data_IF_900666248655
#
_entry.id   IF_900666248655
#
_cell.length_a   1.000
_cell.length_b   1.000
_cell.length_c   1.000
_cell.angle_alpha   90.00
_cell.angle_beta   90.00
_cell.angle_gamma   90.00
#
_symmetry.space_group_name_H-M   'P 1'
#
loop_
_entity.id
_entity.type
_entity.pdbx_description
1 polymer ?
#
# COMPACT_ATOMS: atom_id res chain seq x y z
N UNK A 1 -25.46 6.96 -3.04
CA UNK A 1 -26.07 5.57 -2.84
C UNK A 1 -25.33 5.27 -4.52
N UNK A 2 -23.46 4.69 -4.15
CA UNK A 2 -22.36 4.18 -4.82
C UNK A 2 -21.37 2.95 -5.14
N UNK A 3 -22.86 1.75 -4.12
CA UNK A 3 -22.57 0.36 -4.43
C UNK A 3 -23.52 0.31 -6.15
N UNK A 4 -23.00 0.39 -7.01
CA UNK A 4 -23.14 -0.26 -8.00
C UNK A 4 -22.54 -1.44 -8.00
N UNK A 5 -23.21 -2.49 -7.57
CA UNK A 5 -22.93 -3.88 -7.26
C UNK A 5 -21.76 -4.60 -8.43
N UNK A 6 -20.59 -4.04 -8.60
CA UNK A 6 -19.56 -4.16 -9.68
C UNK A 6 -19.16 -5.53 -9.26
N UNK A 7 -19.45 -6.35 -10.15
CA UNK A 7 -19.00 -8.09 -9.97
C UNK A 7 -17.05 -8.25 -9.67
N UNK A 8 -16.89 -7.96 -8.50
CA UNK A 8 -15.56 -8.83 -8.79
C UNK A 8 -15.14 -10.05 -9.05
N UNK A 9 -13.78 -10.20 -9.64
CA UNK A 9 -13.74 -11.81 -9.70
C UNK A 9 -13.92 -12.64 -9.00
N UNK A 10 -14.21 -13.87 -9.32
CA UNK A 10 -14.31 -14.87 -8.27
C UNK A 10 -13.45 -15.52 -7.54
N UNK A 11 -12.69 -15.43 -8.66
CA UNK A 11 -11.03 -16.36 -8.09
C UNK A 11 -9.84 -15.18 -7.49
N UNK A 12 -10.16 -15.32 -6.40
CA UNK A 12 -9.40 -14.64 -5.57
C UNK A 12 -7.88 -15.01 -5.40
N UNK A 13 -6.65 -14.12 -4.67
CA UNK A 13 -5.28 -14.77 -4.50
C UNK A 13 -5.36 -15.70 -2.79
N UNK A 14 -5.40 -16.84 -2.76
CA UNK A 14 -5.97 -17.37 -1.30
C UNK A 14 -4.36 -16.83 -0.51
N UNK A 15 -3.30 -16.58 -0.96
CA UNK A 15 -2.37 -16.23 -0.57
C UNK A 15 -1.99 -14.69 0.30
N UNK A 16 -3.17 -14.04 -0.06
CA UNK A 16 -3.81 -12.46 0.47
C UNK A 16 -4.76 -12.73 1.78
N UNK A 17 -5.19 -13.90 1.82
CA UNK A 17 -6.41 -14.23 2.54
C UNK A 17 -5.65 -14.43 4.59
N UNK A 18 -6.97 -13.98 5.13
CA UNK A 18 -5.94 -13.78 6.84
C UNK A 18 -5.34 -14.92 7.10
N UNK A 19 -5.83 -15.76 7.37
CA UNK A 19 -4.99 -17.83 7.30
C UNK A 19 -3.68 -17.54 7.18
N UNK A 20 -3.27 -16.93 5.81
CA UNK A 20 -2.35 -17.22 5.24
C UNK A 20 -1.34 -15.69 5.14
N UNK A 21 -1.88 -14.96 5.53
CA UNK A 21 -0.96 -13.53 6.00
C UNK A 21 -0.15 -13.75 6.96
N UNK A 22 1.13 -13.25 6.87
CA UNK A 22 2.10 -13.18 8.16
C UNK A 22 1.46 -11.93 8.71
N UNK A 23 1.69 -12.49 9.73
CA UNK A 23 1.72 -11.37 11.64
C UNK A 23 2.24 -9.77 10.77
N UNK A 24 1.67 -9.06 11.62
CA UNK A 24 1.49 -7.47 10.46
C UNK A 24 2.79 -6.80 10.83
N UNK A 25 3.47 -7.14 11.99
CA UNK A 25 4.72 -7.28 12.46
C UNK A 25 6.21 -7.10 11.54
N UNK A 26 6.02 -8.91 10.79
CA UNK A 26 6.46 -9.59 9.94
C UNK A 26 6.46 -8.29 8.58
N UNK A 27 5.06 -7.65 7.80
CA UNK A 27 4.95 -7.33 6.97
C UNK A 27 5.60 -6.06 6.91
N UNK A 28 5.27 -5.33 8.16
CA UNK A 28 5.76 -4.06 8.30
C UNK A 28 7.83 -4.16 8.15
N UNK A 29 8.55 -5.30 8.44
CA UNK A 29 9.83 -5.66 8.62
C UNK A 29 9.95 -5.42 6.87
N UNK A 30 9.03 -6.44 5.99
CA UNK A 30 9.45 -6.26 4.77
C UNK A 30 9.49 -5.36 4.00
N UNK A 31 9.01 -4.24 3.76
CA UNK A 31 8.44 -2.92 3.49
C UNK A 31 10.03 -2.60 3.08
N UNK A 32 10.11 -1.74 1.90
CA UNK A 32 11.25 -1.56 1.34
C UNK A 32 10.62 -0.27 0.48
N UNK A 33 11.89 0.85 0.29
CA UNK A 33 12.09 1.89 -0.29
C UNK A 33 12.30 1.22 -2.26
N UNK A 34 12.42 1.83 -3.01
CA UNK A 34 12.32 1.68 -4.26
C UNK A 34 12.65 3.09 -4.77
N UNK A 35 13.10 2.87 -6.01
CA UNK A 35 13.81 4.27 -7.03
C UNK A 35 13.71 3.72 -8.05
N UNK A 36 12.32 4.14 -9.17
CA UNK A 36 12.92 3.86 -10.44
C UNK A 36 12.53 4.80 -11.59
N UNK A 37 13.14 4.80 -12.49
CA UNK A 37 13.12 6.02 -13.36
C UNK A 37 12.21 5.57 -14.15
N UNK A 38 11.09 6.39 -14.46
CA UNK A 38 10.20 6.36 -15.64
C UNK A 38 10.56 6.83 -16.66
N UNK A 39 10.99 5.92 -17.72
CA UNK A 39 10.94 6.75 -19.26
C UNK A 39 9.87 5.76 -20.51
N UNK A 40 9.93 6.52 -21.43
CA UNK A 40 9.11 5.88 -22.18
C UNK A 40 9.60 6.61 -23.48
N UNK A 41 9.86 5.23 -24.70
CA UNK A 41 10.14 5.56 -26.06
C UNK A 41 9.93 7.36 -26.70
N UNK A 42 10.53 8.01 -27.31
CA UNK A 42 10.14 8.99 -27.42
C UNK A 42 8.72 9.66 -28.31
N UNK A 43 8.59 8.33 -28.95
CA UNK A 43 7.39 8.36 -30.04
C UNK A 43 6.08 8.41 -29.09
N UNK A 44 6.43 8.00 -28.03
CA UNK A 44 4.84 7.44 -26.88
C UNK A 44 5.21 8.51 -26.11
N UNK A 45 5.59 9.35 -25.89
CA UNK A 45 5.33 10.64 -24.89
C UNK A 45 4.14 11.18 -25.04
N UNK A 46 3.54 11.27 -23.88
CA UNK A 46 2.06 12.51 -24.34
C UNK A 46 1.01 11.69 -24.94
N UNK A 47 1.01 10.62 -25.43
CA UNK A 47 0.27 9.46 -26.12
C UNK A 47 -0.88 8.96 -25.01
N UNK A 48 -0.69 8.81 -24.12
CA UNK A 48 -1.51 8.64 -22.92
C UNK A 48 -1.00 9.42 -21.16
N UNK A 49 -2.52 9.01 -20.29
CA UNK A 49 -1.90 9.95 -19.00
C UNK A 49 -0.34 9.72 -18.62
N UNK A 50 -0.63 8.13 -18.09
CA UNK A 50 1.17 7.48 -18.06
C UNK A 50 1.86 7.69 -18.92
N UNK A 51 2.12 8.49 -19.76
CA UNK A 51 3.49 8.72 -20.66
C UNK A 51 3.51 10.38 -20.80
N UNK A 52 2.82 11.51 -19.93
CA UNK A 52 2.93 12.85 -20.01
C UNK A 52 4.13 13.02 -19.24
N UNK A 53 5.13 14.31 -19.92
CA UNK A 53 6.51 14.73 -19.55
C UNK A 53 6.54 14.79 -18.40
N UNK A 54 4.97 14.71 -17.35
CA UNK A 54 5.58 14.92 -16.11
C UNK A 54 5.30 13.85 -15.30
N UNK A 55 5.10 13.00 -15.61
CA UNK A 55 4.64 11.70 -15.11
C UNK A 55 6.08 10.80 -15.28
N UNK A 56 7.08 11.60 -15.94
CA UNK A 56 8.14 10.51 -16.30
C UNK A 56 9.33 10.89 -15.56
N UNK A 57 10.49 10.35 -15.21
CA UNK A 57 11.58 10.55 -14.46
C UNK A 57 12.06 10.06 -13.01
N UNK A 58 12.73 10.36 -12.20
CA UNK A 58 12.33 9.70 -11.21
C UNK A 58 11.66 9.56 -10.11
N UNK A 59 11.31 8.56 -9.91
CA UNK A 59 10.07 7.85 -9.22
C UNK A 59 10.53 7.28 -7.81
N UNK A 60 10.32 7.77 -6.92
CA UNK A 60 10.59 7.06 -5.57
C UNK A 60 8.61 6.44 -4.73
N UNK A 61 9.01 5.40 -4.14
CA UNK A 61 8.09 5.08 -3.41
C UNK A 61 8.48 3.34 -2.39
N UNK A 62 7.71 3.25 -1.50
CA UNK A 62 7.72 2.13 -0.33
C UNK A 62 6.91 1.69 -1.23
N UNK A 63 7.25 -0.33 -1.25
CA UNK A 63 6.75 -1.34 -1.50
C UNK A 63 6.72 -2.65 -0.65
N UNK A 64 5.78 -3.48 -0.96
CA UNK A 64 5.24 -4.72 0.03
C UNK A 64 5.40 -5.67 -1.11
N UNK A 65 6.14 -6.72 -1.11
CA UNK A 65 5.83 -8.06 -1.65
C UNK A 65 4.91 -8.94 -1.52
N UNK A 66 3.94 -9.38 -2.19
CA UNK A 66 3.23 -10.16 -1.98
C UNK A 66 2.92 -11.10 -2.89
N UNK A 67 2.99 -12.13 -2.51
CA UNK A 67 3.05 -13.65 -2.87
C UNK A 67 1.87 -14.12 -3.87
N UNK A 68 2.56 -14.42 -5.33
CA UNK A 68 1.34 -14.58 -6.03
C UNK A 68 1.54 -16.54 -6.32
N UNK A 69 0.13 -16.91 -6.69
CA UNK A 69 0.00 -18.33 -6.66
C UNK A 69 1.03 -18.72 -8.11
N UNK A 70 2.12 -19.93 -7.86
CA UNK A 70 2.98 -20.13 -8.97
C UNK A 70 2.27 -20.41 -10.28
N UNK A 71 1.30 -20.99 -10.28
CA UNK A 71 0.25 -21.29 -11.79
C UNK A 71 -0.75 -20.04 -11.76
N UNK A 72 -0.45 -19.16 -12.89
CA UNK A 72 -1.14 -18.51 -13.14
C UNK A 72 -2.25 -18.80 -14.28
N UNK A 73 -2.40 -19.96 -15.15
CA UNK A 73 -2.81 -20.22 -16.41
C UNK A 73 -4.29 -19.61 -16.49
N UNK A 74 -4.27 -18.91 -17.26
CA UNK A 74 -5.52 -18.36 -17.89
C UNK A 74 -5.81 -16.89 -17.18
N UNK A 75 -4.83 -16.10 -16.77
CA UNK A 75 -4.16 -15.27 -16.12
C UNK A 75 -4.53 -14.41 -17.21
N UNK A 76 -4.95 -12.85 -17.88
CA UNK A 76 -5.12 -11.84 -18.72
C UNK A 76 -4.11 -11.13 -18.30
N UNK A 77 -4.01 -10.81 -16.74
CA UNK A 77 -2.91 -9.77 -16.35
C UNK A 77 -1.48 -10.45 -16.40
N UNK A 78 -1.24 -11.26 -16.08
CA UNK A 78 -0.24 -12.21 -15.89
C UNK A 78 0.36 -13.27 -16.95
N UNK A 79 1.65 -12.85 -17.49
CA UNK A 79 1.75 -13.86 -18.42
C UNK A 79 3.21 -14.10 -18.37
N UNK A 80 3.68 -15.95 -18.73
CA UNK A 80 4.82 -16.31 -18.53
C UNK A 80 5.93 -15.43 -18.85
N UNK A 81 7.25 -15.67 -18.06
CA UNK A 81 8.48 -14.83 -18.65
C UNK A 81 8.57 -15.38 -19.88
N UNK A 82 9.40 -14.58 -20.84
CA UNK A 82 9.68 -14.96 -22.19
C UNK A 82 11.42 -16.04 -21.93
N UNK A 83 11.81 -16.03 -21.07
CA UNK A 83 13.07 -16.88 -20.57
C UNK A 83 12.67 -17.78 -19.97
N UNK A 84 12.39 -17.96 -19.09
CA UNK A 84 11.93 -19.55 -18.55
C UNK A 84 10.42 -19.91 -18.29
N UNK A 85 9.57 -19.20 -18.77
CA UNK A 85 7.76 -19.51 -19.24
C UNK A 85 7.43 -20.14 -17.70
N UNK A 86 7.86 -19.17 -16.74
CA UNK A 86 7.34 -19.10 -15.30
C UNK A 86 6.13 -17.88 -14.74
N UNK A 87 5.65 -18.09 -14.49
CA UNK A 87 4.74 -17.03 -13.88
C UNK A 87 5.53 -15.95 -12.60
N UNK A 88 5.36 -14.93 -12.54
CA UNK A 88 5.95 -14.09 -11.12
C UNK A 88 5.45 -14.83 -10.25
N UNK A 89 6.43 -14.91 -9.05
CA UNK A 89 6.17 -15.55 -7.73
C UNK A 89 5.44 -14.52 -6.77
N UNK A 90 5.44 -13.45 -7.16
CA UNK A 90 4.94 -12.24 -6.46
C UNK A 90 5.09 -11.27 -7.53
N UNK A 91 3.73 -10.03 -6.72
CA UNK A 91 3.79 -8.79 -7.38
C UNK A 91 3.83 -7.87 -5.85
N UNK A 92 3.73 -6.37 -6.56
CA UNK A 92 4.17 -5.17 -5.35
C UNK A 92 3.01 -4.40 -5.06
N UNK A 93 2.46 -4.25 -3.90
CA UNK A 93 2.16 -2.73 -3.53
C UNK A 93 2.83 -1.76 -3.30
N UNK A 94 2.66 -0.85 -3.74
CA UNK A 94 3.07 0.13 -3.77
C UNK A 94 2.54 1.77 -3.53
N UNK A 95 3.19 2.37 -2.97
CA UNK A 95 3.19 3.68 -2.16
C UNK A 95 4.45 4.99 -2.41
N UNK A 96 3.24 6.15 -2.82
CA UNK A 96 4.43 7.11 -3.63
C UNK A 96 5.00 7.84 -2.05
N UNK A 97 6.03 7.92 -2.55
CA UNK A 97 6.57 9.05 -1.81
C UNK A 97 6.18 10.16 -1.32
N UNK A 98 5.69 10.47 -2.80
CA UNK A 98 5.49 11.90 -2.76
C UNK A 98 4.47 13.11 -1.93
N UNK A 99 3.47 11.65 -1.98
CA UNK A 99 1.99 12.04 -1.39
C UNK A 99 1.60 10.95 -0.36
N UNK A 100 1.93 9.93 -0.48
CA UNK A 100 2.08 8.43 -0.01
C UNK A 100 0.09 8.00 -0.45
N UNK A 101 0.10 8.37 -1.87
CA UNK A 101 -0.79 7.51 -2.22
C UNK A 101 -0.36 6.05 -2.89
N UNK A 102 -1.41 5.02 -2.58
CA UNK A 102 -1.14 3.48 -3.39
C UNK A 102 -1.71 3.31 -4.34
N UNK A 103 -0.58 2.57 -4.67
CA UNK A 103 -1.63 2.22 -6.31
C UNK A 103 -2.65 0.75 -6.17
N UNK A 104 -3.73 1.31 -6.78
CA UNK A 104 -4.79 0.73 -6.39
C UNK A 104 -5.26 -0.72 -7.81
N UNK A 105 -4.09 -0.22 -8.78
CA UNK A 105 -4.19 -1.09 -9.68
C UNK A 105 -3.34 -2.30 -9.45
N UNK A 106 -2.25 -1.96 -8.69
CA UNK A 106 -1.55 -2.66 -8.03
C UNK A 106 -2.14 -3.86 -6.63
N UNK A 107 -3.02 -2.94 -5.92
CA UNK A 107 -3.89 -4.07 -4.91
C UNK A 107 -4.92 -4.58 -6.06
N UNK A 108 -5.07 -4.30 -6.91
CA UNK A 108 -6.00 -5.50 -7.69
C UNK A 108 -5.52 -6.30 -8.17
N UNK A 109 -4.27 -6.49 -9.03
CA UNK A 109 -3.51 -7.53 -9.58
C UNK A 109 -2.96 -8.50 -8.47
N UNK A 110 -3.00 -7.96 -7.42
CA UNK A 110 -2.13 -8.82 -6.24
C UNK A 110 -3.55 -9.28 -5.57
N UNK A 111 -4.45 -9.27 -5.34
CA UNK A 111 -5.93 -9.65 -5.26
C UNK A 111 -6.64 -10.36 -6.05
N UNK A 112 -6.54 -10.49 -7.54
CA UNK A 112 -7.26 -10.96 -8.63
C UNK A 112 -6.36 -11.41 -9.35
N UNK A 113 -5.17 -12.42 -9.26
CA UNK A 113 -4.39 -12.60 -10.08
C UNK A 113 -5.00 -13.63 -11.69
N UNK A 114 -5.94 -13.72 -11.21
CA UNK A 114 -6.25 -14.72 -12.84
C UNK A 114 -7.41 -14.03 -13.22
N UNK A 115 -7.29 -12.43 -13.18
CA UNK A 115 -8.45 -11.52 -13.60
C UNK A 115 -8.02 -11.35 -15.13
N UNK A 116 -8.85 -11.38 -16.14
CA UNK A 116 -8.95 -10.83 -17.27
C UNK A 116 -8.16 -9.18 -17.41
N UNK A 117 -8.19 -9.32 -18.76
CA UNK A 117 -7.98 -7.70 -18.67
C UNK A 117 -9.22 -6.65 -19.22
N UNK A 118 -10.42 -7.20 -19.33
CA UNK A 118 -11.49 -6.77 -19.45
C UNK A 118 -11.80 -6.47 -17.85
N UNK A 119 -11.97 -7.35 -16.97
CA UNK A 119 -11.78 -7.05 -15.44
C UNK A 119 -11.42 -5.84 -14.97
N UNK A 120 -10.23 -5.97 -15.12
CA UNK A 120 -8.89 -5.35 -14.44
C UNK A 120 -9.22 -3.38 -15.54
N UNK A 121 -9.91 -3.39 -16.76
CA UNK A 121 -10.32 -2.33 -17.21
C UNK A 121 -11.47 -1.77 -16.45
N UNK A 122 -12.25 -2.79 -16.11
CA UNK A 122 -13.81 -2.60 -15.69
C UNK A 122 -13.43 -2.06 -14.01
N UNK A 123 -12.79 -2.68 -13.30
CA UNK A 123 -12.06 -1.73 -12.09
C UNK A 123 -11.76 -0.66 -12.30
N UNK A 124 -10.63 -0.52 -13.06
CA UNK A 124 -9.87 0.77 -13.36
C UNK A 124 -11.05 1.84 -13.58
N UNK A 125 -11.79 1.79 -14.46
CA UNK A 125 -13.01 2.79 -14.69
C UNK A 125 -13.51 2.74 -13.31
N UNK A 126 -13.80 2.12 -12.63
CA UNK A 126 -14.95 2.01 -10.96
C UNK A 126 -13.93 3.21 -10.27
N UNK A 127 -12.63 2.58 -10.63
CA UNK A 127 -11.73 3.32 -8.97
C UNK A 127 -11.60 4.79 -10.23
N UNK A 128 -11.07 5.10 -11.04
CA UNK A 128 -10.91 6.26 -11.53
C UNK A 128 -12.92 7.19 -11.27
N UNK A 129 -13.86 6.56 -11.29
CA UNK A 129 -15.21 7.50 -10.99
C UNK A 129 -15.16 7.68 -9.55
N UNK A 130 -14.48 7.45 -8.59
CA UNK A 130 -14.16 7.67 -7.13
C UNK A 130 -13.53 9.23 -6.72
N UNK A 131 -14.12 10.34 -6.65
CA UNK A 131 -14.09 11.37 -6.45
C UNK A 131 -12.49 11.53 -5.68
N UNK A 132 -12.00 10.73 -4.99
CA UNK A 132 -10.90 10.57 -4.48
C UNK A 132 -9.36 10.19 -5.14
N UNK A 133 -9.47 9.68 -6.09
CA UNK A 133 -8.44 9.22 -7.08
C UNK A 133 -7.82 10.06 -8.11
N UNK A 134 -6.67 10.00 -7.88
CA UNK A 134 -5.78 11.03 -8.21
C UNK A 134 -6.35 10.70 -10.42
N UNK A 135 -6.08 11.72 -10.71
CA UNK A 135 -6.25 11.65 -12.26
C UNK A 135 -4.95 11.50 -12.77
N UNK A 136 -4.06 12.07 -12.16
CA UNK A 136 -2.41 11.21 -12.86
C UNK A 136 -2.22 10.61 -12.66
N UNK A 137 -2.41 9.15 -13.78
CA UNK A 137 -1.41 7.67 -13.98
C UNK A 137 -0.08 7.94 -13.81
N UNK A 138 0.40 6.98 -12.47
CA UNK A 138 2.14 7.36 -13.26
C UNK A 138 2.49 5.67 -13.13
N UNK A 139 3.18 5.37 -13.57
CA UNK A 139 3.82 3.57 -14.45
C UNK A 139 2.17 2.89 -14.37
N UNK A 140 1.33 3.72 -15.22
CA UNK A 140 0.13 3.09 -16.08
C UNK A 140 -0.67 2.34 -14.63
N UNK A 141 0.03 2.75 -13.32
CA UNK A 141 -1.25 2.87 -12.44
C UNK A 141 -2.10 3.99 -12.15
N UNK A 142 -3.32 3.50 -11.63
CA UNK A 142 -4.20 4.29 -10.91
C UNK A 142 -4.28 4.68 -8.88
N UNK A 143 -4.00 5.86 -9.01
CA UNK A 143 -3.71 6.23 -7.13
C UNK A 143 -4.38 6.20 -6.81
N UNK A 144 -4.81 5.97 -5.38
CA UNK A 144 -5.59 6.41 -4.44
C UNK A 144 -5.20 6.87 -3.34
N UNK A 145 -5.85 7.74 -1.94
CA UNK A 145 -5.11 8.20 -0.39
C UNK A 145 -5.65 6.97 0.27
N UNK A 146 -4.31 6.80 1.24
CA UNK A 146 -4.59 5.65 1.95
C UNK A 146 -6.14 5.51 2.71
N UNK A 147 -6.81 6.28 2.91
CA UNK A 147 -8.13 5.93 3.43
C UNK A 147 -9.35 5.17 2.60
N UNK A 148 -9.05 5.54 1.18
CA UNK A 148 -9.45 5.07 -0.19
C UNK A 148 -8.84 3.70 -0.50
N UNK A 149 -7.73 3.48 -0.13
CA UNK A 149 -7.33 2.29 0.00
C UNK A 149 -7.68 0.77 1.08
N UNK A 150 -8.00 1.81 2.12
CA UNK A 150 -7.82 0.86 3.19
C UNK A 150 -9.53 0.43 2.80
N UNK A 151 -10.57 1.06 2.19
CA UNK A 151 -11.77 0.76 1.90
C UNK A 151 -11.51 -0.46 0.87
N UNK A 152 -10.88 0.10 -0.15
CA UNK A 152 -10.78 -0.80 -1.33
C UNK A 152 -10.12 -2.08 -0.83
N UNK A 153 -9.02 -2.32 -0.01
CA UNK A 153 -8.52 -3.37 0.82
C UNK A 153 -9.33 -4.24 1.60
N UNK A 154 -10.26 -3.84 1.99
CA UNK A 154 -11.44 -4.97 2.45
C UNK A 154 -12.26 -5.81 1.68
N UNK A 155 -12.95 -4.83 0.58
CA UNK A 155 -13.23 -5.50 -0.41
C UNK A 155 -12.77 -6.23 -1.15
N UNK A 156 -11.46 -6.60 -1.47
CA UNK A 156 -10.37 -6.95 -2.09
C UNK A 156 -9.60 -8.76 -1.37
N UNK A 157 -10.34 -8.37 0.14
CA UNK A 157 -9.64 -9.39 1.69
C UNK A 157 -7.94 -9.37 1.98
N UNK A 158 -7.48 -8.14 1.45
CA UNK A 158 -6.21 -7.94 1.96
C UNK A 158 -5.49 -6.38 3.29
N UNK A 159 -6.50 -6.37 3.74
CA UNK A 159 -6.57 -5.26 4.15
C UNK A 159 -5.13 -5.09 5.29
N UNK A 160 -4.89 -6.12 5.90
CA UNK A 160 -3.45 -6.35 7.31
C UNK A 160 -2.22 -5.99 5.98
N UNK A 161 -2.01 -6.22 4.67
CA UNK A 161 -1.10 -5.97 3.85
C UNK A 161 -1.34 -4.42 3.39
N UNK A 162 -2.44 -3.47 3.47
CA UNK A 162 -2.43 -2.19 3.07
C UNK A 162 -1.81 -1.34 4.62
N UNK A 163 -2.42 -2.02 6.04
CA UNK A 163 -1.81 -1.16 6.93
C UNK A 163 -0.57 -2.23 7.30
N UNK A 164 -0.09 -2.84 7.09
CA UNK A 164 1.65 -2.80 7.05
C UNK A 164 2.25 -1.78 6.01
N UNK A 165 1.67 -1.41 4.61
CA UNK A 165 2.47 -0.51 4.08
C UNK A 165 2.07 0.75 4.39
N UNK A 166 1.31 1.07 4.74
CA UNK A 166 0.50 2.46 6.07
C UNK A 166 1.62 2.58 7.31
N UNK A 167 1.44 1.63 7.76
CA UNK A 167 2.68 1.77 9.16
C UNK A 167 3.23 2.62 9.21
N UNK A 168 3.38 3.51 10.46
CA UNK A 168 4.40 5.07 10.38
C UNK A 168 5.68 4.35 10.73
N UNK A 169 6.36 3.27 10.96
CA UNK A 169 7.26 2.40 11.14
C UNK A 169 8.24 3.06 10.46
N UNK A 170 9.61 3.66 10.61
CA UNK A 170 10.84 3.78 9.45
C UNK A 170 10.83 2.30 8.62
N UNK A 171 10.69 2.59 7.26
CA UNK A 171 10.84 1.99 5.83
C UNK A 171 12.53 1.29 5.64
N UNK A 172 13.41 0.54 5.82
CA UNK A 172 14.81 0.02 5.37
C UNK A 172 14.77 0.37 4.09
N UNK A 173 15.73 1.24 4.13
CA UNK A 173 16.75 1.48 2.23
C UNK A 173 17.06 0.32 1.63
N UNK A 174 16.39 0.05 0.52
CA UNK A 174 16.86 -0.75 0.24
C UNK A 174 18.38 -1.32 -0.42
N UNK A 175 18.51 -2.34 -0.62
CA UNK A 175 20.25 -3.07 -0.46
C UNK A 175 20.86 -2.47 -1.51
N UNK A 176 20.57 -1.71 -2.76
CA UNK A 176 20.98 -0.91 -3.89
C UNK A 176 22.37 -0.08 -3.86
N UNK A 177 21.99 0.65 -2.90
CA UNK A 177 22.97 2.09 -2.76
C UNK A 177 23.01 2.59 -2.16
N UNK A 178 23.92 2.70 -1.01
CA UNK A 178 23.67 3.45 0.04
C UNK A 178 23.83 5.14 0.07
N UNK A 179 24.41 5.37 -0.52
CA UNK A 179 24.37 6.60 -1.81
C UNK A 179 22.94 7.50 -1.78
N UNK A 180 21.81 6.34 -2.83
CA UNK A 180 21.04 6.83 -3.04
C UNK A 180 19.81 7.49 -2.08
N UNK A 181 19.37 8.55 -2.20
CA UNK A 181 18.67 9.61 -1.39
C UNK A 181 17.36 9.40 -2.00
N UNK A 182 16.59 7.78 -1.53
CA UNK A 182 15.32 7.71 -1.95
C UNK A 182 14.16 8.89 -0.48
N UNK A 183 13.23 9.48 -1.20
CA UNK A 183 12.61 9.93 -0.01
C UNK A 183 11.54 8.73 0.59
N UNK A 184 10.97 8.99 1.55
CA UNK A 184 9.93 8.24 2.53
C UNK A 184 8.83 8.53 2.61
N UNK A 185 7.45 7.95 2.25
CA UNK A 185 6.63 8.92 1.87
C UNK A 185 5.94 9.13 3.37
N UNK A 186 4.75 10.16 3.18
CA UNK A 186 4.48 10.83 4.35
C UNK A 186 3.64 9.74 5.50
N UNK A 187 3.63 10.26 6.57
CA UNK A 187 3.13 9.34 8.13
C UNK A 187 1.63 9.26 7.32
N UNK A 188 1.20 8.11 8.07
CA UNK A 188 0.19 7.84 7.86
C UNK A 188 -0.27 7.58 9.67
N UNK A 189 -1.48 8.42 9.83
CA UNK A 189 -2.22 7.33 11.18
C UNK A 189 -3.39 7.45 10.82
N UNK A 190 -3.32 5.78 10.93
CA UNK A 190 -4.53 4.66 11.10
C UNK A 190 -5.15 5.22 11.80
N UNK A 191 -6.97 5.63 11.13
CA UNK A 191 -7.63 6.31 11.97
C UNK A 191 -8.05 4.61 12.70
N UNK A 192 -7.79 4.34 13.94
CA UNK A 192 -8.23 3.65 15.44
C UNK A 192 -9.53 3.20 15.32
N UNK A 193 -10.35 2.51 15.10
CA UNK A 193 -10.99 2.16 16.00
C UNK A 193 -11.11 1.86 17.02
N UNK A 194 -11.94 2.92 18.11
CA UNK A 194 -11.82 3.45 19.46
C UNK A 194 -10.05 3.41 20.21
N UNK A 195 -10.17 4.95 20.00
CA UNK A 195 -9.31 5.30 21.05
C UNK A 195 -9.86 5.28 22.34
N UNK A 196 -9.13 4.25 22.93
CA UNK A 196 -9.20 4.03 24.55
C UNK A 196 -9.10 5.32 25.27
N UNK A 197 -9.36 6.17 25.32
CA UNK A 197 -9.26 7.50 25.87
C UNK A 197 -8.94 6.85 27.25
N UNK A 198 -7.90 6.43 27.80
CA UNK A 198 -7.44 6.37 28.84
C UNK A 198 -7.63 8.05 29.77
N UNK A 199 -8.31 7.95 30.85
CA UNK A 199 -8.46 9.42 31.16
C UNK A 199 -7.16 10.01 31.70
N UNK A 200 -6.84 10.98 32.18
CA UNK A 200 -5.92 11.66 32.72
C UNK A 200 -5.83 11.16 34.02
N UNK A 201 -4.85 10.89 34.67
CA UNK A 201 -4.18 10.26 35.89
C UNK A 201 -4.82 11.48 36.60
N UNK A 202 -5.94 11.16 37.30
CA UNK A 202 -6.26 12.13 38.70
C UNK A 202 -5.05 11.69 39.52
N UNK A 203 -4.53 13.86 39.96
CA UNK A 203 -3.46 14.24 40.45
C UNK A 203 -4.35 13.61 42.06
N UNK A 204 -3.81 12.52 42.91
CA UNK A 204 -4.16 12.56 44.27
C UNK A 204 -3.57 13.27 44.98
N UNK A 205 -4.44 14.60 45.48
CA UNK A 205 -3.94 15.48 46.28
C UNK A 205 -3.13 14.34 47.48
N UNK A 206 -1.80 14.33 47.63
CA UNK A 206 -1.49 14.44 48.88
C UNK A 206 -1.22 15.13 50.14
N UNK A 207 -2.38 14.96 50.58
CA UNK A 207 -2.57 16.10 51.68
C UNK A 207 -1.08 15.83 52.72
N UNK A 208 -0.95 17.44 53.10
CA UNK A 208 0.24 18.40 53.66
C UNK A 208 -0.35 17.44 55.10
N UNK A 209 0.36 16.57 55.25
CA UNK A 209 0.76 16.61 56.75
C UNK A 209 2.05 16.93 58.00
N UNK A 210 1.81 18.10 58.05
CA UNK A 210 2.92 18.97 58.88
C UNK A 210 3.38 18.03 60.13
N UNK A 211 4.73 18.17 61.09
CA UNK A 211 5.42 18.03 61.84
C UNK A 211 5.06 16.59 62.59
N UNK A 212 6.62 16.08 62.87
CA UNK A 212 7.04 16.14 64.66
C UNK A 212 8.89 16.24 64.81
N UNK A 213 9.03 16.72 65.45
CA UNK A 213 10.79 16.56 65.67
C UNK A 213 11.03 15.40 66.53
N UNK A 214 12.50 15.50 66.47
CA UNK A 214 13.35 14.81 67.87
C UNK A 214 15.09 15.92 66.99
N UNK A 215 15.04 16.32 67.99
CA UNK A 215 17.01 17.05 68.68
C UNK A 215 17.95 15.60 68.85
N UNK A 216 19.45 16.47 68.57
CA UNK A 216 20.21 15.84 68.83
C UNK A 216 20.92 16.35 70.25
N UNK A 217 21.79 15.37 71.06
CA UNK A 217 22.71 15.79 72.00
C UNK A 217 21.60 15.42 73.43
#
# INVERSE_FOLDING_TARGET
TMDAERALPEKRNPLVEEKHTPQIEILVERRRLGQTELTVKAGQIGTSNATKPSNLGMFDYAHLRVPLPKDLQGSGIFAPSRRNQSYPEAYFLMRRSNDGYISATGMYKAAFPWSSLEEEETEKKYIKSLPETDSEEIAGNVWIPPTSALTLADAYGMRTWIEALLDPEPIAKGTHDPNKKIATPPRFVLPTSEATTLPPPTETTSRRRTLRSASPA
#
